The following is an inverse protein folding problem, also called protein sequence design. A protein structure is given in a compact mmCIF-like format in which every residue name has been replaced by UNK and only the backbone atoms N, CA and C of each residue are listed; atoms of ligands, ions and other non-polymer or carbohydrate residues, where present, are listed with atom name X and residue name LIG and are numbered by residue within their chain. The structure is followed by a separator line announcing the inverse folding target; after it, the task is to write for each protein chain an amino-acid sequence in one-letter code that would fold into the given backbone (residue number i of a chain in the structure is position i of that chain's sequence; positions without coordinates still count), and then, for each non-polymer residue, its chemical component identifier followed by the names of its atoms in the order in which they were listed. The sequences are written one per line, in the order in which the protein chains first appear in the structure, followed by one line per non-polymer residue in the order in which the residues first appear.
data_IF_418880531878
#
_entry.id   IF_418880531878
#
_cell.length_a   1.000
_cell.length_b   1.000
_cell.length_c   1.000
_cell.angle_alpha   90.00
_cell.angle_beta   90.00
_cell.angle_gamma   90.00
#
_symmetry.space_group_name_H-M   'P 1'
#
loop_
_entity.id
_entity.type
_entity.pdbx_description
1 polymer ?
#
# COMPACT_ATOMS: atom_id res chain seq x y z
N UNK A 1 -2.35 -0.57 13.42
CA UNK A 1 -3.12 0.56 13.87
C UNK A 1 -3.77 1.12 12.42
N UNK A 2 -5.26 0.95 12.35
CA UNK A 2 -5.80 2.06 11.13
C UNK A 2 -6.55 2.96 11.83
N UNK A 3 -5.66 4.71 10.76
CA UNK A 3 -6.47 5.76 11.60
C UNK A 3 -7.25 5.94 10.54
N UNK A 4 -8.32 6.41 10.60
CA UNK A 4 -9.49 7.74 9.84
C UNK A 4 -9.05 8.87 10.59
N UNK A 5 -8.56 9.46 8.66
CA UNK A 5 -8.94 11.09 8.90
C UNK A 5 -7.66 11.85 7.76
N UNK A 6 -7.37 12.78 7.39
CA UNK A 6 -5.92 13.20 6.68
C UNK A 6 -4.70 12.07 7.26
N UNK A 7 -4.63 11.43 8.04
CA UNK A 7 -3.64 11.04 8.19
C UNK A 7 -4.01 9.24 8.45
N UNK A 8 -5.09 9.35 7.68
CA UNK A 8 -5.38 7.94 7.43
C UNK A 8 -4.02 6.89 6.83
N UNK A 9 -3.84 5.83 7.44
CA UNK A 9 -2.99 4.90 7.09
C UNK A 9 -2.82 3.60 7.99
N UNK A 10 -1.87 2.33 7.13
CA UNK A 10 -1.36 1.41 7.89
C UNK A 10 -0.24 1.41 8.44
N UNK A 11 -0.09 0.91 9.67
CA UNK A 11 1.43 0.30 9.89
C UNK A 11 1.03 -1.46 9.35
N UNK A 12 2.38 -1.47 8.85
CA UNK A 12 2.46 -3.32 8.51
C UNK A 12 4.02 -3.32 8.90
N UNK A 13 3.84 -4.80 9.52
CA UNK A 13 5.17 -5.26 10.14
C UNK A 13 5.35 -6.31 9.15
N UNK A 14 6.56 -6.40 8.48
CA UNK A 14 7.26 -7.15 8.00
C UNK A 14 8.37 -7.54 8.00
N UNK A 15 8.93 -8.54 7.31
CA UNK A 15 10.46 -9.00 7.39
C UNK A 15 11.22 -8.48 6.12
N UNK A 16 12.35 -8.10 6.80
CA UNK A 16 13.39 -7.73 5.43
C UNK A 16 13.91 -9.55 4.83
N UNK A 17 13.75 -9.00 3.75
CA UNK A 17 14.20 -10.40 2.87
C UNK A 17 15.36 -10.17 1.62
N UNK A 18 15.39 -9.11 1.40
CA UNK A 18 16.64 -8.93 0.16
C UNK A 18 17.21 -7.30 0.51
N UNK A 19 18.57 -6.84 0.43
CA UNK A 19 18.73 -5.21 0.29
C UNK A 19 19.07 -5.35 -0.95
N UNK A 20 19.00 -4.52 -2.12
CA UNK A 20 19.70 -3.72 -2.97
C UNK A 20 20.57 -2.80 -2.78
N UNK A 21 22.29 -3.22 -2.69
CA UNK A 21 23.45 -2.37 -2.45
C UNK A 21 23.28 -1.31 -3.50
N UNK A 22 22.78 -1.04 -5.08
CA UNK A 22 23.59 -0.46 -6.03
C UNK A 22 22.24 1.17 -5.58
N UNK A 23 21.06 0.45 -5.29
CA UNK A 23 19.60 1.87 -5.46
C UNK A 23 19.29 1.79 -3.43
N UNK A 24 20.03 1.01 -2.99
CA UNK A 24 19.99 1.24 -1.29
C UNK A 24 18.23 1.14 -1.42
N UNK A 25 17.62 0.13 -1.59
CA UNK A 25 16.86 -0.59 -1.47
C UNK A 25 16.21 -1.67 -0.86
N UNK A 26 15.92 -1.57 0.71
CA UNK A 26 15.50 -3.06 1.48
C UNK A 26 14.32 -3.67 0.49
N UNK A 27 14.12 -4.62 0.01
CA UNK A 27 12.94 -5.73 0.09
C UNK A 27 12.09 -6.10 1.42
N UNK A 28 11.13 -6.20 1.51
CA UNK A 28 9.98 -6.11 2.91
C UNK A 28 8.83 -7.12 2.81
N UNK A 29 9.25 -8.70 3.06
CA UNK A 29 7.99 -9.51 2.56
C UNK A 29 7.11 -9.05 3.44
N UNK A 30 5.78 -9.24 3.11
CA UNK A 30 4.47 -8.78 4.16
C UNK A 30 4.50 -10.29 4.43
N UNK A 31 3.52 -9.84 6.02
CA UNK A 31 3.41 -11.02 7.08
C UNK A 31 1.95 -11.69 6.29
N UNK A 32 2.29 -13.17 6.13
CA UNK A 32 1.35 -14.41 5.87
C UNK A 32 1.58 -14.30 4.47
N UNK A 33 1.85 -13.65 3.29
CA UNK A 33 2.29 -13.79 2.61
C UNK A 33 3.62 -13.69 1.19
N UNK A 34 3.62 -14.05 0.03
CA UNK A 34 5.00 -14.18 -0.34
C UNK A 34 5.02 -12.41 -0.96
N UNK A 35 4.12 -11.24 -0.96
CA UNK A 35 4.17 -9.98 -1.51
C UNK A 35 5.14 -9.30 -0.14
N UNK A 36 5.57 -8.35 -1.45
CA UNK A 36 6.80 -7.81 -0.64
C UNK A 36 6.47 -5.98 -1.81
N UNK A 37 7.34 -5.51 -0.35
CA UNK A 37 7.52 -3.96 -0.55
C UNK A 37 8.81 -3.69 -0.78
N UNK A 38 9.23 -2.63 -2.02
CA UNK A 38 10.53 -2.13 -1.32
C UNK A 38 10.79 -0.31 -1.03
N UNK A 39 11.99 -0.73 -0.08
CA UNK A 39 11.85 0.98 0.52
C UNK A 39 13.21 1.29 0.86
N UNK A 40 13.18 2.47 0.56
CA UNK A 40 14.61 3.30 0.65
C UNK A 40 14.80 3.47 1.71
N UNK A 41 15.89 3.09 2.37
CA UNK A 41 16.60 2.84 3.56
C UNK A 41 18.40 1.72 3.51
N UNK A 42 19.09 2.58 4.78
CA UNK A 42 20.17 1.66 4.69
C UNK A 42 20.04 0.26 4.96
N UNK A 43 21.08 -0.18 4.62
CA UNK A 43 20.73 -2.20 5.03
C UNK A 43 20.23 -2.61 6.40
N UNK A 44 19.73 -3.67 6.13
CA UNK A 44 19.56 -4.07 7.93
C UNK A 44 19.79 -5.94 7.46
N UNK A 45 19.80 -6.37 8.60
CA UNK A 45 19.91 -7.29 8.27
C UNK A 45 18.82 -8.52 7.79
N UNK A 46 18.94 -9.84 6.63
CA UNK A 46 17.90 -10.44 6.04
C UNK A 46 17.22 -11.22 7.40
N UNK A 47 15.92 -11.14 7.82
CA UNK A 47 15.08 -11.70 8.91
C UNK A 47 14.57 -10.28 9.57
N UNK A 48 14.87 -9.39 9.87
CA UNK A 48 14.60 -8.16 10.72
C UNK A 48 13.39 -7.73 10.20
N UNK A 49 12.71 -7.56 11.42
CA UNK A 49 11.29 -7.24 11.68
C UNK A 49 11.35 -5.97 11.23
N UNK A 50 10.27 -5.27 10.10
CA UNK A 50 10.24 -4.19 10.24
C UNK A 50 8.85 -3.71 10.04
N UNK A 51 9.03 -2.43 10.48
CA UNK A 51 7.45 -1.72 10.65
C UNK A 51 7.45 -0.38 9.51
N UNK A 52 6.70 -0.51 9.13
CA UNK A 52 6.34 0.45 7.99
C UNK A 52 5.19 1.13 7.66
N UNK A 53 4.50 2.27 7.43
CA UNK A 53 3.73 2.93 7.60
C UNK A 53 3.44 3.24 6.22
N UNK A 54 2.09 3.04 5.55
CA UNK A 54 1.93 3.47 4.39
C UNK A 54 0.30 4.46 4.44
N UNK A 55 0.57 5.56 4.00
CA UNK A 55 -0.60 6.76 4.15
C UNK A 55 -1.76 6.25 2.78
N UNK A 56 -2.88 6.16 2.82
CA UNK A 56 -4.06 6.00 2.67
C UNK A 56 -3.98 6.78 0.95
N UNK A 57 -3.26 8.67 1.04
CA UNK A 57 -3.39 9.16 0.18
C UNK A 57 -1.82 8.80 -0.80
N UNK A 58 -0.54 8.29 -0.02
CA UNK A 58 0.10 7.80 -1.13
C UNK A 58 -0.12 6.26 -1.72
N UNK A 59 -1.68 6.24 -1.45
CA UNK A 59 -1.77 4.61 -2.85
C UNK A 59 -2.46 4.78 -3.89
N UNK A 60 -2.42 4.60 -4.92
CA UNK A 60 -3.07 4.85 -6.13
C UNK A 60 -4.03 3.59 -6.56
N UNK A 61 -5.10 3.21 -7.20
CA UNK A 61 -5.55 2.12 -7.39
C UNK A 61 -5.71 2.06 -8.95
N UNK A 62 -5.32 0.69 -9.53
CA UNK A 62 -5.35 0.66 -11.03
C UNK A 62 -6.13 -0.44 -11.26
N UNK A 63 -6.75 -1.12 -12.61
CA UNK A 63 -7.37 -1.97 -12.89
C UNK A 63 -6.16 -2.85 -13.39
N UNK A 64 -4.79 -2.55 -13.69
CA UNK A 64 -4.26 -3.58 -14.81
C UNK A 64 -2.73 -3.21 -13.83
N UNK A 65 -2.12 -3.59 -13.77
CA UNK A 65 -0.19 -3.84 -12.86
C UNK A 65 0.21 -2.98 -14.23
N UNK A 66 0.24 -1.53 -14.36
CA UNK A 66 0.70 -0.42 -15.46
C UNK A 66 2.19 -0.46 -15.82
N UNK A 67 3.05 -0.94 -15.84
CA UNK A 67 4.67 -0.91 -16.08
C UNK A 67 5.11 0.42 -16.12
N UNK A 68 4.73 1.37 -17.09
CA UNK A 68 5.05 2.47 -16.82
C UNK A 68 5.26 3.64 -16.15
N UNK A 69 5.24 3.70 -14.74
CA UNK A 69 5.61 4.30 -13.29
C UNK A 69 6.14 4.88 -13.20
N UNK A 70 7.11 5.63 -12.06
CA UNK A 70 7.95 5.86 -10.84
C UNK A 70 7.77 4.78 -9.66
N UNK A 71 5.81 4.57 -9.70
CA UNK A 71 5.92 4.03 -8.61
C UNK A 71 6.74 2.86 -8.28
N UNK A 72 7.54 2.41 -6.89
CA UNK A 72 8.02 0.84 -7.07
C UNK A 72 7.44 -0.03 -6.77
N UNK A 73 6.43 0.12 -5.50
CA UNK A 73 5.02 -0.63 -5.06
C UNK A 73 4.04 -0.65 -5.49
N UNK A 74 4.14 -2.44 -5.98
CA UNK A 74 2.54 -2.43 -7.03
C UNK A 74 1.91 -4.04 -5.92
N UNK A 75 0.80 -3.57 -5.87
CA UNK A 75 0.26 -4.92 -4.91
C UNK A 75 -1.11 -5.14 -5.23
N UNK A 76 -1.15 -6.49 -5.68
CA UNK A 76 -2.44 -6.90 -5.93
C UNK A 76 -3.65 -7.19 -4.39
N UNK A 77 -4.33 -6.30 -4.86
CA UNK A 77 -5.45 -6.36 -4.11
C UNK A 77 -6.76 -6.77 -4.03
N UNK A 78 -7.38 -6.85 -3.16
CA UNK A 78 -9.10 -6.86 -3.02
C UNK A 78 -9.84 -5.89 -2.21
N UNK A 79 -11.17 -5.14 -3.15
CA UNK A 79 -11.31 -4.35 -2.17
C UNK A 79 -12.48 -4.90 -1.35
N UNK A 80 -12.37 -4.49 0.14
CA UNK A 80 -12.80 -5.16 1.54
C UNK A 80 -13.95 -4.22 1.25
N UNK A 81 -14.06 -3.12 1.63
CA UNK A 81 -15.18 -1.51 2.30
C UNK A 81 -14.68 -0.20 1.47
N UNK A 82 -15.52 0.28 0.99
CA UNK A 82 -15.22 1.97 0.59
C UNK A 82 -16.39 2.50 1.52
N UNK A 83 -15.81 3.97 1.98
CA UNK A 83 -16.44 4.86 2.40
C UNK A 83 -16.16 6.16 2.33
N UNK A 84 -17.31 6.87 2.50
CA UNK A 84 -16.91 8.36 2.35
C UNK A 84 -15.94 8.75 3.33
N UNK A 85 -14.93 9.44 3.00
CA UNK A 85 -13.42 10.50 3.82
C UNK A 85 -14.07 11.63 4.32
N UNK A 86 -13.52 12.12 4.80
CA UNK A 86 -13.52 13.37 5.58
C UNK A 86 -14.66 13.93 4.97
N UNK A 87 -14.05 14.83 3.26
CA UNK A 87 -14.80 15.33 2.33
C UNK A 87 -15.59 14.49 1.75
N UNK A 88 -16.50 14.79 0.80
CA UNK A 88 -17.61 14.65 -0.26
C UNK A 88 -16.47 13.83 -1.53
N UNK A 89 -15.81 14.51 -1.09
CA UNK A 89 -15.46 14.52 -2.64
C UNK A 89 -14.35 13.93 -2.94
N UNK A 90 -13.88 12.87 -1.67
CA UNK A 90 -13.01 11.47 -1.63
C UNK A 90 -13.58 10.85 -0.68
N UNK A 91 -12.96 9.21 -1.09
CA UNK A 91 -13.20 8.00 -0.52
C UNK A 91 -12.33 7.45 -0.01
N UNK A 92 -13.06 6.71 1.18
CA UNK A 92 -11.50 5.45 1.98
C UNK A 92 -11.80 4.52 1.93
N UNK A 93 -10.77 3.70 0.87
CA UNK A 93 -11.32 2.32 0.46
C UNK A 93 -10.10 1.40 1.22
N UNK A 94 -10.65 0.32 2.06
CA UNK A 94 -10.27 -0.55 3.04
C UNK A 94 -9.81 -1.75 1.88
N UNK A 95 -8.32 -2.18 1.54
CA UNK A 95 -7.91 -2.83 0.77
C UNK A 95 -7.39 -4.43 1.53
N UNK A 96 -7.74 -5.90 0.99
CA UNK A 96 -6.36 -6.83 1.60
C UNK A 96 -5.53 -7.04 0.13
N UNK A 97 -4.32 -6.99 0.69
CA UNK A 97 -3.00 -7.37 -0.56
C UNK A 97 -2.66 -8.51 0.43
N UNK A 98 -2.82 -9.73 0.11
CA UNK A 98 -2.73 -11.13 0.61
C UNK A 98 -2.81 -11.57 1.95
N UNK A 99 -3.74 -10.75 2.62
CA UNK A 99 -4.24 -10.84 4.16
C UNK A 99 -3.46 -9.76 5.08
N UNK A 100 -2.71 -9.01 4.21
CA UNK A 100 -2.38 -7.34 4.60
C UNK A 100 -3.53 -6.50 4.66
N UNK A 101 -3.68 -5.56 5.73
CA UNK A 101 -4.51 -4.54 5.29
C UNK A 101 -4.03 -3.52 4.41
N UNK A 102 -4.40 -2.81 4.07
CA UNK A 102 -4.05 -1.45 3.22
C UNK A 102 -5.37 -0.79 3.12
N UNK A 103 -4.63 0.99 3.27
CA UNK A 103 -5.81 1.89 2.85
C UNK A 103 -5.64 2.52 1.55
N UNK A 104 -7.02 3.11 0.93
CA UNK A 104 -6.32 4.23 -0.44
C UNK A 104 -7.67 5.38 -0.14
N UNK A 105 -6.79 6.89 -0.66
CA UNK A 105 -7.62 7.08 0.19
C UNK A 105 -7.58 8.01 -1.15
N UNK A 106 -9.14 8.18 -2.49
CA UNK A 106 -8.75 8.21 -3.73
C UNK A 106 -10.09 9.50 -4.00
N UNK A 107 -10.17 10.31 -5.14
CA UNK A 107 -11.23 10.78 -5.82
C UNK A 107 -12.20 10.03 -5.65
N UNK A 108 -13.78 10.43 -4.85
CA UNK A 108 -15.10 9.78 -5.62
C UNK A 108 -15.13 9.52 -7.27
N UNK A 109 -14.79 10.25 -7.88
CA UNK A 109 -14.27 11.12 -9.46
C UNK A 109 -13.56 9.41 -9.98
N UNK A 110 -12.63 8.99 -9.04
CA UNK A 110 -11.36 7.89 -9.64
C UNK A 110 -12.02 6.54 -9.12
N UNK A 111 -12.90 6.52 -8.20
CA UNK A 111 -13.62 5.69 -7.45
C UNK A 111 -14.93 5.10 -8.47
N UNK A 112 -15.86 5.93 -9.29
CA UNK A 112 -16.89 6.23 -9.94
C UNK A 112 -15.94 5.45 -11.32
N UNK A 113 -15.12 6.39 -11.90
CA UNK A 113 -14.35 5.89 -13.40
C UNK A 113 -13.54 4.20 -13.06
N UNK A 114 -13.29 3.63 -11.86
CA UNK A 114 -12.82 2.64 -11.71
C UNK A 114 -14.15 0.81 -11.19
N UNK A 115 -15.20 1.55 -11.32
CA UNK A 115 -16.22 1.20 -10.93
C UNK A 115 -16.11 -0.18 -9.45
N UNK A 116 -15.79 0.99 -8.47
CA UNK A 116 -14.90 0.26 -7.25
C UNK A 116 -16.18 -0.34 -6.36
N UNK A 117 -15.99 -2.06 -6.85
CA UNK A 117 -17.07 -2.85 -5.42
C UNK A 117 -16.56 -3.84 -4.79
N UNK A 118 -17.28 -4.16 -3.89
CA UNK A 118 -16.29 -5.10 -2.60
C UNK A 118 -16.42 -6.36 -3.25
N UNK A 119 -14.89 -7.09 -3.30
CA UNK A 119 -14.66 -8.23 -3.84
C UNK A 119 -13.80 -7.83 -5.07
N UNK A 120 -14.05 -6.91 -5.91
CA UNK A 120 -12.86 -6.72 -6.65
C UNK A 120 -11.55 -6.63 -6.60
N UNK A 121 -11.00 -7.21 -7.97
CA UNK A 121 -9.60 -7.03 -7.29
C UNK A 121 -8.71 -6.13 -8.71
N UNK A 122 -7.88 -5.80 -7.89
CA UNK A 122 -6.82 -4.25 -8.75
C UNK A 122 -5.37 -4.28 -7.85
N UNK A 123 -5.08 -3.15 -8.41
CA UNK A 123 -3.74 -3.17 -8.17
C UNK A 123 -3.38 -1.69 -7.00
N UNK A 124 -2.80 -1.59 -6.17
CA UNK A 124 -2.35 -1.07 -5.26
C UNK A 124 -0.85 -0.30 -6.11
N UNK A 125 -0.96 0.85 -6.38
CA UNK A 125 0.23 1.75 -6.56
C UNK A 125 0.55 2.57 -5.56
N UNK A 126 1.63 2.42 -4.29
CA UNK A 126 2.19 2.85 -3.48
C UNK A 126 3.39 3.76 -3.40
N UNK A 127 3.28 4.90 -3.64
CA UNK A 127 3.93 5.91 -3.94
C UNK A 127 5.46 6.21 -2.85
N UNK A 128 4.73 6.55 -1.47
CA UNK A 128 5.94 6.43 -0.45
C UNK A 128 5.49 5.40 0.56
N UNK A 129 6.47 4.84 1.49
CA UNK A 129 6.39 4.12 2.80
C UNK A 129 7.44 5.04 3.90
N UNK A 130 7.22 5.01 4.89
CA UNK A 130 7.93 5.33 5.77
C UNK A 130 7.98 4.05 6.65
N UNK A 131 9.43 4.23 6.79
CA UNK A 131 9.86 3.05 8.00
C UNK A 131 10.09 3.90 9.26
N UNK A 132 9.38 2.95 10.36
CA UNK A 132 9.03 3.28 11.63
C UNK A 132 10.18 2.76 12.12
N UNK A 133 10.58 3.92 13.43
CA UNK A 133 11.42 3.49 14.14
C UNK A 133 11.15 2.56 15.56
#
# INVERSE_FOLDING_TARGET
PLAMGDDAGVVIEGTVSAYDRHYQLLTVTLPGSSLCMRVAHAELQIGTLLRVKVQARDVSLNLQPDDHSSILNRLPVTVVEEALADNLAHVLVKLNAGGTPLLARITRYSSDQLNLHRGQTLWAQIKAVAVLA
#
